data_IF_000211455617
#
_entry.id   IF_000211455617
#
_cell.length_a   1.000
_cell.length_b   1.000
_cell.length_c   1.000
_cell.angle_alpha   90.00
_cell.angle_beta   90.00
_cell.angle_gamma   90.00
#
_symmetry.space_group_name_H-M   'P 1'
#
loop_
_entity.id
_entity.type
_entity.pdbx_description
1 polymer ?
#
# COMPACT_ATOMS: atom_id res chain seq x y z
N UNK A 1 14.31 -35.17 6.24
CA UNK A 1 15.16 -33.74 5.81
C UNK A 1 14.27 -32.82 4.99
N UNK A 2 13.59 -32.85 4.30
CA UNK A 2 12.42 -32.14 3.30
C UNK A 2 11.82 -31.82 4.55
N UNK A 3 11.01 -32.65 5.44
CA UNK A 3 10.03 -32.50 6.48
C UNK A 3 10.14 -31.13 7.69
N UNK A 4 11.41 -31.88 8.30
CA UNK A 4 12.24 -31.20 8.96
C UNK A 4 12.32 -29.77 8.83
N UNK A 5 13.04 -29.53 7.65
CA UNK A 5 13.64 -28.13 7.16
C UNK A 5 11.91 -27.13 7.14
N UNK A 6 11.08 -27.99 6.48
CA UNK A 6 9.73 -26.92 6.43
C UNK A 6 9.53 -26.73 7.99
N UNK A 7 9.08 -27.60 8.72
CA UNK A 7 8.56 -27.96 10.22
C UNK A 7 9.91 -26.79 10.93
N UNK A 8 11.36 -26.31 10.76
CA UNK A 8 11.96 -25.47 11.10
C UNK A 8 12.01 -23.83 10.51
N UNK A 9 11.51 -24.09 8.78
CA UNK A 9 11.16 -22.53 8.46
C UNK A 9 9.91 -21.97 8.92
N UNK A 10 8.85 -23.32 9.03
CA UNK A 10 7.54 -22.60 9.36
C UNK A 10 7.08 -21.79 10.80
N UNK A 11 8.53 -21.93 12.09
CA UNK A 11 8.89 -21.03 12.70
C UNK A 11 9.62 -19.78 12.93
N UNK A 12 9.89 -19.24 11.69
CA UNK A 12 10.22 -18.10 11.39
C UNK A 12 9.61 -16.93 10.59
N UNK A 13 9.28 -16.07 10.99
CA UNK A 13 8.33 -15.03 9.97
C UNK A 13 8.45 -15.00 8.60
N UNK A 14 7.56 -14.94 7.80
CA UNK A 14 7.93 -14.67 6.51
C UNK A 14 8.92 -13.85 5.90
N UNK A 15 8.83 -12.93 6.39
CA UNK A 15 9.61 -11.38 5.88
C UNK A 15 11.10 -12.07 6.36
N UNK A 16 11.21 -12.79 7.62
CA UNK A 16 12.86 -12.93 8.04
C UNK A 16 13.46 -13.77 6.91
N UNK A 17 12.24 -14.89 6.44
CA UNK A 17 12.78 -15.71 5.23
C UNK A 17 13.49 -14.80 4.45
N UNK A 18 12.19 -14.12 3.81
CA UNK A 18 12.49 -12.70 2.36
C UNK A 18 13.83 -12.57 2.25
N UNK A 19 14.15 -11.78 3.89
CA UNK A 19 15.90 -11.07 3.83
C UNK A 19 16.70 -12.06 3.40
N UNK A 20 16.56 -13.57 3.60
CA UNK A 20 17.97 -14.54 3.56
C UNK A 20 17.90 -14.61 1.59
N UNK A 21 16.76 -14.72 1.43
CA UNK A 21 16.61 -15.00 0.17
C UNK A 21 17.62 -14.59 -0.92
N UNK A 22 17.54 -13.43 -0.78
CA UNK A 22 18.83 -12.46 -1.86
C UNK A 22 20.52 -13.69 -1.60
N UNK A 23 20.84 -13.67 -0.29
CA UNK A 23 22.15 -14.90 0.14
C UNK A 23 21.80 -15.86 0.02
N UNK A 24 20.89 -16.46 -0.35
CA UNK A 24 20.74 -17.94 -1.09
C UNK A 24 21.41 -18.06 -2.59
N UNK A 25 21.73 -19.04 -3.03
CA UNK A 25 22.53 -20.02 -4.15
C UNK A 25 20.75 -20.13 -4.78
N UNK A 26 20.76 -19.96 -6.43
CA UNK A 26 19.77 -20.21 -6.75
C UNK A 26 18.85 -21.90 -7.16
N UNK A 27 20.18 -22.85 -6.58
CA UNK A 27 19.86 -23.99 -6.38
C UNK A 27 19.02 -24.33 -5.08
N UNK A 28 19.18 -23.54 -3.92
CA UNK A 28 19.30 -23.17 -2.75
C UNK A 28 17.70 -23.05 -2.93
N UNK A 29 17.00 -22.21 -3.13
CA UNK A 29 15.76 -21.23 -3.90
C UNK A 29 14.93 -22.54 -4.23
N UNK A 30 15.39 -22.64 -5.28
CA UNK A 30 14.80 -23.70 -6.11
C UNK A 30 14.26 -25.33 -5.45
N UNK A 31 14.93 -25.73 -4.11
CA UNK A 31 14.97 -26.39 -3.32
C UNK A 31 13.74 -25.96 -2.42
N UNK A 32 13.56 -24.64 -1.99
CA UNK A 32 12.77 -24.25 -0.95
C UNK A 32 11.07 -24.14 -1.55
N UNK A 33 11.27 -23.73 -2.94
CA UNK A 33 10.19 -23.55 -3.54
C UNK A 33 9.41 -25.10 -3.78
N UNK A 34 10.28 -25.97 -3.79
CA UNK A 34 9.76 -27.37 -4.04
C UNK A 34 9.07 -28.41 -2.30
N UNK A 35 9.81 -27.13 -1.37
CA UNK A 35 9.49 -28.20 0.47
C UNK A 35 8.31 -26.71 0.80
N UNK A 36 8.28 -25.50 0.23
CA UNK A 36 6.96 -24.68 1.09
C UNK A 36 5.71 -24.98 0.12
N UNK A 37 4.70 -24.43 1.03
CA UNK A 37 2.96 -24.67 0.42
C UNK A 37 3.63 -23.20 -0.29
N UNK A 38 2.46 -23.53 -1.50
CA UNK A 38 1.88 -21.97 -2.28
C UNK A 38 1.67 -21.06 -0.61
N UNK A 39 0.90 -20.84 -0.27
CA UNK A 39 0.98 -19.53 0.57
C UNK A 39 1.75 -19.22 1.39
N UNK A 40 2.93 -20.09 1.64
CA UNK A 40 4.15 -19.60 2.21
C UNK A 40 5.26 -18.99 1.92
N UNK A 41 4.86 -19.44 0.26
CA UNK A 41 5.78 -18.66 -0.47
C UNK A 41 5.03 -17.59 -1.50
N UNK A 42 3.96 -17.37 -1.37
CA UNK A 42 3.30 -16.08 -1.53
C UNK A 42 3.37 -14.78 -0.79
N UNK A 43 3.45 -15.31 0.70
CA UNK A 43 3.79 -14.38 2.13
C UNK A 43 4.95 -14.41 1.42
N UNK A 44 6.05 -14.98 1.35
CA UNK A 44 7.42 -14.61 1.56
C UNK A 44 7.79 -13.47 -0.05
N UNK A 45 7.30 -14.01 -1.01
CA UNK A 45 7.19 -12.93 -2.02
C UNK A 45 6.29 -11.37 -1.89
N UNK A 46 5.98 -11.81 -1.03
CA UNK A 46 5.03 -10.22 -0.95
C UNK A 46 6.13 -9.60 -0.11
N UNK A 47 7.14 -9.96 0.89
CA UNK A 47 8.11 -9.18 1.60
C UNK A 47 9.51 -8.69 0.83
N UNK A 48 9.46 -9.46 -0.92
CA UNK A 48 11.16 -9.54 -1.22
C UNK A 48 10.88 -7.91 -2.06
N UNK A 49 12.06 -7.38 -2.05
CA UNK A 49 12.30 -6.14 -2.38
C UNK A 49 12.62 -6.28 -4.09
N UNK A 50 12.44 -7.37 -4.89
CA UNK A 50 12.95 -7.53 -6.16
C UNK A 50 11.67 -9.12 -6.14
N UNK A 51 11.07 -8.99 -6.56
CA UNK A 51 10.20 -10.33 -6.88
C UNK A 51 10.31 -10.78 -7.82
N UNK A 52 10.49 -9.90 -8.94
CA UNK A 52 10.77 -10.61 -10.75
C UNK A 52 12.06 -11.35 -10.77
N UNK A 53 13.09 -10.63 -9.60
CA UNK A 53 14.00 -11.87 -10.28
C UNK A 53 13.86 -13.27 -9.55
N UNK A 54 13.30 -13.56 -8.76
CA UNK A 54 12.64 -14.62 -8.32
C UNK A 54 11.34 -15.17 -8.44
N UNK A 55 10.71 -14.59 -9.51
CA UNK A 55 9.78 -15.27 -10.38
C UNK A 55 9.92 -16.30 -11.59
N UNK A 56 10.95 -15.55 -12.45
CA UNK A 56 12.12 -15.46 -13.10
C UNK A 56 12.81 -16.93 -13.38
N UNK A 57 12.87 -17.19 -11.94
CA UNK A 57 13.26 -18.97 -11.66
C UNK A 57 12.19 -19.73 -11.29
N UNK A 58 10.93 -19.47 -11.45
CA UNK A 58 9.79 -20.53 -11.55
C UNK A 58 9.38 -20.60 -12.79
N UNK A 59 8.77 -21.59 -12.71
CA UNK A 59 7.76 -22.27 -13.65
C UNK A 59 6.54 -20.71 -13.70
N UNK A 60 5.98 -20.58 -14.94
CA UNK A 60 5.01 -19.77 -15.31
C UNK A 60 3.59 -20.43 -14.00
N UNK A 61 3.37 -21.61 -14.32
CA UNK A 61 2.50 -22.05 -13.44
C UNK A 61 2.57 -22.02 -12.04
N UNK A 62 3.35 -22.25 -11.44
CA UNK A 62 4.02 -22.11 -10.24
C UNK A 62 4.08 -20.52 -9.58
N UNK A 63 4.30 -19.75 -10.62
CA UNK A 63 4.48 -18.08 -10.41
C UNK A 63 2.60 -17.87 -10.45
N UNK A 64 2.17 -18.03 -11.51
CA UNK A 64 0.77 -17.44 -11.21
C UNK A 64 0.21 -18.09 -9.96
N UNK A 65 0.24 -19.53 -9.87
CA UNK A 65 -0.40 -20.08 -8.45
C UNK A 65 -0.18 -19.50 -7.38
N UNK A 66 1.14 -18.96 -7.12
CA UNK A 66 1.78 -18.14 -6.12
C UNK A 66 1.24 -16.48 -5.83
N UNK A 67 1.04 -16.11 -7.29
CA UNK A 67 0.50 -14.67 -7.51
C UNK A 67 -1.36 -14.29 -6.74
N UNK A 68 -1.98 -16.13 -7.32
CA UNK A 68 -3.29 -16.11 -7.31
C UNK A 68 -3.42 -16.49 -5.49
N UNK A 69 -2.36 -16.97 -4.53
CA UNK A 69 -2.54 -16.57 -3.38
C UNK A 69 -2.18 -15.57 -1.95
N UNK A 70 -1.99 -14.28 -3.45
CA UNK A 70 -0.90 -13.58 -2.76
C UNK A 70 -2.49 -12.61 -2.39
N UNK A 71 -2.00 -11.77 -1.52
CA UNK A 71 -3.24 -10.64 -1.33
C UNK A 71 -3.51 -9.89 -2.69
N UNK A 72 -4.46 -9.11 -2.52
CA UNK A 72 -4.89 -8.71 -4.39
C UNK A 72 -4.02 -7.64 -4.38
N UNK A 73 -3.85 -6.35 -3.41
CA UNK A 73 -2.88 -5.22 -4.09
C UNK A 73 -1.17 -5.98 -3.95
N UNK A 74 -0.72 -6.63 -2.76
CA UNK A 74 0.39 -7.41 -3.14
C UNK A 74 0.52 -8.08 -4.90
N UNK A 75 -0.51 -8.96 -5.15
CA UNK A 75 0.10 -9.74 -6.35
C UNK A 75 0.07 -7.99 -7.66
N UNK A 76 -1.03 -7.16 -7.51
CA UNK A 76 -1.11 -6.46 -8.65
C UNK A 76 0.79 -5.20 -8.50
N UNK A 77 1.32 -5.53 -7.33
CA UNK A 77 2.84 -4.64 -7.30
C UNK A 77 3.79 -5.47 -7.85
N UNK A 78 3.22 -6.63 -7.51
CA UNK A 78 4.45 -7.48 -8.18
C UNK A 78 4.24 -7.85 -9.74
N UNK A 79 3.21 -8.19 -10.10
CA UNK A 79 3.05 -7.88 -11.95
C UNK A 79 3.10 -6.66 -12.07
N UNK A 80 3.31 -5.21 -11.70
CA UNK A 80 3.40 -4.20 -12.06
C UNK A 80 5.32 -3.94 -12.52
N UNK A 81 5.67 -4.55 -11.87
CA UNK A 81 7.25 -4.72 -11.85
C UNK A 81 7.82 -5.59 -13.04
N UNK A 82 6.66 -6.42 -13.68
CA UNK A 82 7.05 -7.34 -14.24
C UNK A 82 7.05 -6.98 -16.04
N UNK A 83 7.78 -7.34 -16.80
CA UNK A 83 7.34 -7.09 -18.45
C UNK A 83 5.93 -6.98 -18.89
N UNK A 84 5.21 -6.26 -19.64
CA UNK A 84 3.99 -7.05 -20.19
C UNK A 84 3.63 -8.13 -21.11
N UNK A 85 4.88 -8.48 -21.58
CA UNK A 85 4.45 -9.62 -22.40
C UNK A 85 4.26 -11.43 -21.01
N UNK A 86 5.31 -11.31 -19.87
CA UNK A 86 5.66 -11.68 -18.82
C UNK A 86 4.27 -11.54 -17.72
N UNK A 87 3.98 -10.55 -17.44
CA UNK A 87 2.75 -10.01 -16.90
C UNK A 87 1.61 -11.11 -17.48
N UNK A 88 1.27 -10.61 -19.05
CA UNK A 88 0.08 -11.39 -19.50
C UNK A 88 -0.27 -12.30 -19.47
N UNK A 89 0.80 -12.82 -20.25
CA UNK A 89 0.73 -14.41 -19.80
C UNK A 89 0.82 -15.23 -18.34
N UNK A 90 1.50 -14.42 -16.94
CA UNK A 90 0.77 -14.72 -15.63
C UNK A 90 -0.65 -14.74 -15.38
N UNK A 91 -1.07 -13.41 -16.23
CA UNK A 91 -2.56 -13.51 -15.66
C UNK A 91 -3.43 -14.29 -16.30
N UNK A 92 -2.74 -14.80 -17.71
CA UNK A 92 -3.69 -15.88 -18.64
C UNK A 92 -4.09 -17.29 -17.93
N UNK A 93 -2.81 -17.55 -17.00
CA UNK A 93 -2.60 -18.69 -16.67
C UNK A 93 -3.71 -18.69 -14.86
N UNK A 94 -3.81 -17.48 -14.58
CA UNK A 94 -4.53 -17.68 -13.29
C UNK A 94 -6.10 -17.58 -13.39
N UNK A 95 -6.56 -18.13 -12.62
CA UNK A 95 -8.24 -18.32 -12.12
C UNK A 95 -8.70 -16.84 -12.37
N UNK A 96 -10.35 -17.38 -12.58
CA UNK A 96 -11.09 -16.13 -13.41
C UNK A 96 -11.55 -15.36 -12.48
N UNK A 97 -11.51 -15.63 -11.09
CA UNK A 97 -11.50 -15.24 -9.86
C UNK A 97 -10.52 -13.95 -9.76
N UNK A 98 -9.18 -14.38 -9.36
CA UNK A 98 -8.39 -13.53 -8.82
C UNK A 98 -7.96 -12.56 -10.35
N UNK A 99 -8.18 -12.65 -11.46
CA UNK A 99 -8.47 -11.99 -12.86
C UNK A 99 -9.46 -10.87 -12.44
N UNK A 100 -10.55 -11.46 -12.09
CA UNK A 100 -11.44 -10.57 -11.67
C UNK A 100 -10.85 -9.35 -10.47
N UNK A 101 -10.61 -9.80 -9.15
CA UNK A 101 -9.85 -8.75 -8.52
C UNK A 101 -9.03 -7.93 -9.14
N UNK A 102 -8.11 -8.28 -9.61
CA UNK A 102 -6.86 -7.60 -10.16
C UNK A 102 -7.52 -6.38 -10.95
N UNK A 103 -8.05 -6.70 -11.68
CA UNK A 103 -9.25 -5.93 -12.79
C UNK A 103 -9.76 -4.63 -11.78
N UNK A 104 -10.70 -5.14 -11.04
CA UNK A 104 -11.28 -4.38 -10.24
C UNK A 104 -10.86 -2.98 -9.44
N UNK A 105 -9.37 -3.87 -9.06
CA UNK A 105 -8.57 -2.70 -7.93
C UNK A 105 -7.63 -1.78 -9.04
N UNK A 106 -7.30 -2.99 -10.50
CA UNK A 106 -6.84 -1.88 -11.07
C UNK A 106 -7.76 -0.99 -11.92
N UNK A 107 -9.36 -1.07 -11.84
CA UNK A 107 -10.08 0.29 -12.05
C UNK A 107 -10.01 1.45 -12.12
N UNK A 108 -9.08 1.38 -10.38
CA UNK A 108 -9.30 2.69 -9.75
C UNK A 108 -7.47 3.43 -9.88
N UNK A 109 -7.50 4.70 -9.94
CA UNK A 109 -6.21 5.49 -10.09
C UNK A 109 -5.64 4.94 -8.96
N UNK A 110 -4.15 5.10 -8.66
CA UNK A 110 -3.18 5.15 -7.71
C UNK A 110 -3.47 6.03 -6.95
N UNK A 111 -4.11 6.73 -6.81
CA UNK A 111 -4.17 7.75 -5.93
C UNK A 111 -5.47 7.48 -5.30
N UNK A 112 -6.40 6.86 -5.64
CA UNK A 112 -7.49 6.36 -4.60
C UNK A 112 -7.63 5.23 -3.63
N UNK A 113 -8.43 5.04 -2.84
CA UNK A 113 -8.66 3.80 -1.97
C UNK A 113 -8.40 2.46 -2.78
N UNK A 114 -9.57 2.34 -3.73
CA UNK A 114 -10.03 1.28 -4.21
C UNK A 114 -8.77 0.70 -4.91
N UNK A 115 -7.42 1.29 -5.05
CA UNK A 115 -6.06 0.72 -5.69
C UNK A 115 -5.26 0.22 -4.51
N UNK A 116 -5.33 0.73 -3.59
CA UNK A 116 -4.66 0.11 -2.37
C UNK A 116 -5.70 -0.72 -0.96
N UNK A 117 -6.63 -1.51 -1.75
CA UNK A 117 -7.46 -2.55 -0.93
C UNK A 117 -7.13 -3.76 -1.56
N UNK A 118 -7.19 -4.39 -0.46
CA UNK A 118 -7.60 -6.35 -0.60
C UNK A 118 -9.00 -7.04 -0.75
N UNK A 119 -8.84 -7.75 -1.60
CA UNK A 119 -10.33 -8.77 -1.64
C UNK A 119 -10.26 -9.94 -0.18
N UNK A 120 -9.29 -9.80 0.27
CA UNK A 120 -9.23 -10.93 1.51
C UNK A 120 -9.60 -10.58 2.75
N UNK A 121 -10.70 -10.86 2.85
CA UNK A 121 -12.34 -10.04 4.01
C UNK A 121 -13.01 -11.55 4.07
N UNK A 122 -13.36 -11.55 5.37
CA UNK A 122 -14.48 -12.19 5.46
C UNK A 122 -16.28 -11.42 5.76
N UNK A 123 -16.52 -11.51 4.63
CA UNK A 123 -18.82 -11.42 4.81
C UNK A 123 -19.47 -12.11 5.25
N UNK A 124 -20.36 -11.94 5.96
CA UNK A 124 -21.32 -12.71 6.48
C UNK A 124 -22.76 -12.24 6.59
N UNK A 125 -23.63 -12.39 5.96
CA UNK A 125 -24.95 -12.21 5.68
C UNK A 125 -25.60 -11.65 7.47
N UNK A 126 -26.02 -10.07 7.52
CA UNK A 126 -26.67 -10.10 8.74
C UNK A 126 -27.79 -10.67 9.30
N UNK A 127 -28.59 -11.28 8.45
CA UNK A 127 -29.57 -12.26 9.24
C UNK A 127 -29.04 -13.48 9.58
N UNK A 128 -28.08 -13.64 9.39
CA UNK A 128 -27.55 -15.47 10.10
C UNK A 128 -27.51 -15.63 11.15
N UNK A 129 -28.11 -16.79 11.97
CA UNK A 129 -27.75 -17.19 13.36
C UNK A 129 -26.19 -16.87 13.70
N UNK A 130 -25.73 -16.97 15.31
CA UNK A 130 -24.13 -17.00 15.72
C UNK A 130 -23.58 -18.37 15.00
N UNK A 131 -24.76 -19.28 15.03
CA UNK A 131 -23.62 -20.92 15.12
C UNK A 131 -23.65 -20.68 13.32
N UNK A 132 -23.98 -20.16 12.39
CA UNK A 132 -24.04 -19.83 11.02
C UNK A 132 -23.23 -18.97 10.57
N UNK A 133 -23.09 -17.90 11.14
CA UNK A 133 -21.98 -16.86 11.56
C UNK A 133 -20.85 -17.62 11.68
N UNK A 134 -20.73 -18.02 12.79
CA UNK A 134 -18.98 -19.00 13.04
C UNK A 134 -18.76 -20.08 11.98
N UNK A 135 -19.47 -20.54 11.86
CA UNK A 135 -19.52 -21.85 10.88
C UNK A 135 -18.70 -20.99 8.95
N UNK A 136 -19.59 -20.13 9.16
CA UNK A 136 -18.96 -19.60 7.56
C UNK A 136 -17.74 -19.07 7.75
N UNK A 137 -17.71 -18.38 9.16
CA UNK A 137 -16.11 -17.91 9.26
C UNK A 137 -14.85 -18.62 9.31
N UNK A 138 -15.34 -19.90 10.16
CA UNK A 138 -14.26 -21.09 10.20
C UNK A 138 -14.06 -21.23 9.01
N UNK A 139 -14.68 -21.81 7.65
CA UNK A 139 -15.15 -22.04 6.51
C UNK A 139 -14.17 -20.84 5.80
N UNK A 140 -14.31 -19.87 5.77
CA UNK A 140 -13.54 -18.77 5.31
C UNK A 140 -12.54 -18.25 5.40
N UNK A 141 -11.85 -18.73 6.80
CA UNK A 141 -10.72 -18.67 7.34
C UNK A 141 -9.60 -19.43 6.88
N UNK A 142 -9.85 -20.80 6.84
CA UNK A 142 -9.19 -21.64 6.13
C UNK A 142 -8.97 -20.91 4.69
N UNK A 143 -9.31 -19.70 3.96
CA UNK A 143 -8.89 -19.16 2.64
C UNK A 143 -8.10 -18.08 2.92
N UNK A 144 -8.49 -17.01 4.28
CA UNK A 144 -8.37 -15.47 4.18
C UNK A 144 -7.41 -15.71 5.45
N UNK A 145 -6.50 -15.04 5.13
CA UNK A 145 -5.47 -15.23 6.69
C UNK A 145 -6.05 -13.61 7.46
N UNK A 146 -6.86 -12.41 6.77
CA UNK A 146 -7.02 -10.91 7.43
C UNK A 146 -9.07 -11.65 8.18
N UNK A 147 -8.48 -12.39 9.35
CA UNK A 147 -9.79 -12.69 10.20
C UNK A 147 -9.88 -12.31 11.34
N UNK A 148 -9.30 -11.05 11.76
CA UNK A 148 -9.42 -10.23 12.94
C UNK A 148 -10.93 -9.41 12.86
N UNK A 149 -11.42 -8.78 12.03
CA UNK A 149 -12.24 -8.35 11.65
C UNK A 149 -13.56 -9.13 10.79
N UNK A 150 -14.79 -9.32 10.79
CA UNK A 150 -15.64 -9.74 10.38
C UNK A 150 -16.55 -8.60 9.57
N UNK A 151 -16.87 -8.53 8.40
CA UNK A 151 -17.97 -8.05 7.78
C UNK A 151 -19.27 -8.19 7.44
N UNK A 152 -19.92 -7.79 7.85
CA UNK A 152 -21.56 -8.13 7.61
C UNK A 152 -22.19 -7.15 6.58
N UNK A 153 -22.92 -8.11 5.74
CA UNK A 153 -23.77 -7.20 4.64
C UNK A 153 -25.24 -7.68 4.55
N UNK A 154 -25.97 -6.70 3.54
CA UNK A 154 -27.33 -7.68 3.52
C UNK A 154 -27.41 -8.30 2.22
N UNK A 155 -28.64 -8.69 1.86
CA UNK A 155 -28.79 -9.53 0.89
C UNK A 155 -28.78 -9.02 -0.77
N UNK A 156 -28.35 -7.67 -0.77
CA UNK A 156 -27.97 -6.98 -1.80
C UNK A 156 -26.56 -6.60 -1.83
N UNK A 157 -25.72 -7.34 -0.91
CA UNK A 157 -24.33 -7.06 -0.77
C UNK A 157 -23.73 -5.39 -0.12
N UNK A 158 -24.94 -4.92 0.29
CA UNK A 158 -24.42 -3.47 0.75
C UNK A 158 -23.92 -3.86 2.38
N UNK A 159 -22.61 -2.90 2.57
CA UNK A 159 -22.20 -2.94 3.76
C UNK A 159 -23.04 -2.75 4.91
N UNK A 160 -23.08 -3.31 6.34
CA UNK A 160 -24.42 -2.88 7.31
C UNK A 160 -23.24 -3.01 8.72
N UNK A 161 -22.31 -3.49 8.37
CA UNK A 161 -21.39 -3.58 9.96
C UNK A 161 -20.45 -3.95 10.15
N UNK A 162 -19.30 -3.89 11.15
CA UNK A 162 -18.61 -5.23 11.09
C UNK A 162 -18.76 -5.34 13.00
N UNK A 163 -17.77 -6.69 13.36
CA UNK A 163 -17.37 -7.44 14.46
C UNK A 163 -15.95 -7.69 14.58
N UNK A 164 -15.27 -7.38 15.93
CA UNK A 164 -14.18 -8.44 15.75
C UNK A 164 -14.65 -9.64 16.28
N UNK A 165 -13.53 -10.42 15.71
CA UNK A 165 -14.03 -12.18 15.89
C UNK A 165 -13.83 -12.55 17.32
N UNK A 166 -13.31 -11.67 18.23
CA UNK A 166 -13.46 -12.03 19.61
C UNK A 166 -15.02 -11.88 19.97
N UNK A 167 -15.61 -11.12 19.59
CA UNK A 167 -17.28 -10.96 19.97
C UNK A 167 -17.77 -11.74 19.39
N UNK A 168 -18.01 -12.74 18.28
CA UNK A 168 -18.59 -13.40 17.83
C UNK A 168 -18.23 -14.54 18.62
N UNK A 169 -16.27 -15.03 19.01
CA UNK A 169 -16.22 -16.42 19.68
C UNK A 169 -16.91 -15.96 21.25
N UNK A 170 -17.11 -14.92 21.60
CA UNK A 170 -17.69 -15.01 23.15
C UNK A 170 -19.81 -14.79 23.39
N UNK A 171 -19.91 -14.48 21.98
CA UNK A 171 -21.30 -14.48 21.45
C UNK A 171 -21.89 -15.49 21.97
N UNK A 172 -23.28 -15.99 22.70
CA UNK A 172 -24.40 -17.09 23.09
C UNK A 172 -25.10 -17.32 21.96
N UNK A 173 -25.11 -18.42 21.61
CA UNK A 173 -25.59 -19.27 20.09
C UNK A 173 -27.36 -18.90 20.20
N UNK A 174 -27.83 -18.37 21.41
CA UNK A 174 -29.52 -17.72 21.49
C UNK A 174 -29.41 -16.30 21.60
N UNK A 175 -28.27 -15.76 21.26
CA UNK A 175 -28.22 -14.11 21.15
C UNK A 175 -28.34 -13.97 19.36
N UNK A 176 -29.08 -12.44 19.38
CA UNK A 176 -28.85 -12.13 18.24
C UNK A 176 -27.99 -11.06 17.42
N UNK A 177 -27.38 -12.08 16.55
CA UNK A 177 -26.35 -11.61 16.05
C UNK A 177 -26.57 -10.11 15.63
N UNK A 178 -27.49 -9.54 15.27
CA UNK A 178 -27.88 -8.16 14.69
C UNK A 178 -27.25 -7.13 16.25
N UNK A 179 -27.86 -8.02 17.06
CA UNK A 179 -27.43 -6.72 18.10
C UNK A 179 -25.96 -6.70 18.59
N UNK A 180 -25.21 -6.76 18.02
CA UNK A 180 -24.29 -7.24 18.39
C UNK A 180 -22.62 -6.96 17.68
N UNK A 181 -23.57 -6.37 16.26
CA UNK A 181 -22.82 -6.14 15.46
C UNK A 181 -22.69 -4.46 15.64
N UNK A 182 -21.54 -3.85 15.40
CA UNK A 182 -21.56 -2.56 15.23
C UNK A 182 -21.78 -2.03 13.75
N UNK A 183 -22.66 -1.08 13.88
CA UNK A 183 -23.01 -0.63 12.18
C UNK A 183 -22.87 0.67 12.50
N UNK A 184 -22.11 1.50 13.31
CA UNK A 184 -21.65 2.75 13.19
C UNK A 184 -20.13 2.62 13.03
N UNK A 185 -19.30 1.11 12.47
CA UNK A 185 -18.05 1.03 12.09
C UNK A 185 -18.04 2.46 10.46
N UNK A 186 -16.55 2.50 10.86
CA UNK A 186 -15.89 3.43 9.85
C UNK A 186 -15.88 2.69 8.73
N UNK A 187 -16.22 3.68 7.58
CA UNK A 187 -15.70 2.42 6.22
C UNK A 187 -15.57 3.90 5.16
N UNK A 188 -14.59 3.47 4.05
CA UNK A 188 -14.41 4.12 2.99
C UNK A 188 -14.57 4.15 1.63
N UNK A 189 -14.79 5.30 0.73
CA UNK A 189 -15.12 4.86 -0.18
C UNK A 189 -13.98 3.97 -1.18
N UNK A 190 -13.92 3.23 -2.05
CA UNK A 190 -13.07 3.20 -3.26
C UNK A 190 -12.58 4.40 -3.93
N UNK A 191 -13.47 5.20 -4.26
CA UNK A 191 -12.90 6.81 -4.81
C UNK A 191 -12.42 7.98 -4.76
N UNK A 192 -12.37 7.78 -2.82
CA UNK A 192 -11.89 8.56 -2.03
C UNK A 192 -10.03 8.81 -2.10
N UNK A 193 -9.89 9.73 -2.36
CA UNK A 193 -8.21 10.16 -2.32
C UNK A 193 -7.67 9.35 -0.99
N UNK A 194 -6.58 8.88 -1.14
CA UNK A 194 -5.68 8.15 0.01
C UNK A 194 -5.13 8.85 0.74
N UNK A 195 -4.63 10.94 0.54
CA UNK A 195 -4.39 11.64 1.17
C UNK A 195 -5.80 12.10 2.09
N UNK A 196 -6.30 12.10 1.77
CA UNK A 196 -7.70 13.02 2.19
C UNK A 196 -7.91 11.74 3.40
N UNK A 197 -8.02 10.59 3.07
CA UNK A 197 -8.38 9.48 4.33
C UNK A 197 -7.31 8.73 5.32
N UNK A 198 -5.94 9.34 5.12
CA UNK A 198 -5.53 9.31 6.09
C UNK A 198 -5.36 10.07 7.80
N UNK A 199 -5.90 11.13 7.93
CA UNK A 199 -6.38 11.48 9.28
C UNK A 199 -7.48 10.96 9.68
N UNK A 200 -8.59 10.13 9.17
CA UNK A 200 -9.52 9.21 8.78
C UNK A 200 -9.00 8.31 9.76
N UNK A 201 -8.58 7.48 8.86
CA UNK A 201 -7.90 5.94 9.10
C UNK A 201 -6.74 6.12 10.10
N UNK A 202 -5.97 7.25 11.20
CA UNK A 202 -5.32 7.17 12.38
C UNK A 202 -5.92 7.53 13.37
N UNK A 203 -7.16 8.16 12.78
CA UNK A 203 -8.24 8.74 14.06
C UNK A 203 -9.08 7.10 14.93
N UNK A 204 -9.47 6.44 13.75
CA UNK A 204 -9.95 5.24 14.68
C UNK A 204 -9.06 3.97 14.63
N UNK A 205 -7.83 4.16 14.41
CA UNK A 205 -6.59 3.14 14.93
C UNK A 205 -7.17 1.79 14.48
N UNK A 206 -7.80 0.97 13.48
CA UNK A 206 -8.57 -0.06 13.44
C UNK A 206 -7.56 -0.70 12.99
N UNK A 207 -7.73 -2.42 12.51
CA UNK A 207 -6.67 -3.32 11.83
C UNK A 207 -6.97 -3.16 10.55
N UNK A 208 -8.25 -3.26 10.52
CA UNK A 208 -8.54 -3.32 9.09
C UNK A 208 -10.44 -2.37 9.07
N UNK A 209 -10.33 -1.93 7.66
CA UNK A 209 -11.27 -0.85 7.32
C UNK A 209 -11.91 -1.18 6.17
N UNK A 210 -13.21 -1.35 5.91
CA UNK A 210 -13.89 -2.10 4.68
C UNK A 210 -14.20 -0.77 4.09
N UNK A 211 -13.79 -0.58 3.02
CA UNK A 211 -13.87 -0.36 1.23
C UNK A 211 -15.04 -0.30 0.70
N UNK A 212 -16.05 0.36 0.48
CA UNK A 212 -17.56 0.51 -0.26
C UNK A 212 -17.29 1.02 -1.55
N UNK A 213 -18.59 0.34 -2.64
CA UNK A 213 -18.39 1.58 -3.94
C UNK A 213 -19.65 2.56 -3.75
N UNK A 214 -19.45 3.54 -4.56
CA UNK A 214 -20.84 4.38 -4.30
C UNK A 214 -22.05 3.79 -4.10
N UNK A 215 -22.85 2.37 -4.44
CA UNK A 215 -23.76 1.90 -3.81
C UNK A 215 -23.72 1.58 -2.59
N UNK A 216 -22.44 1.31 -2.24
CA UNK A 216 -22.53 0.65 -0.30
C UNK A 216 -22.39 -0.41 -0.47
N UNK A 217 -22.09 -1.27 -1.67
CA UNK A 217 -21.87 -2.34 -1.42
C UNK A 217 -20.36 -2.72 -0.84
N UNK A 218 -19.85 -3.52 -0.17
CA UNK A 218 -18.36 -4.09 0.49
C UNK A 218 -17.75 -4.56 -0.83
N UNK A 219 -16.77 -4.11 -1.29
CA UNK A 219 -16.19 -4.50 -2.09
C UNK A 219 -14.67 -5.01 -1.87
N UNK A 220 -13.98 -4.23 -0.35
CA UNK A 220 -12.49 -4.95 -0.16
C UNK A 220 -12.78 -4.20 1.23
N UNK A 221 -11.23 -4.50 2.18
CA UNK A 221 -10.99 -3.89 2.95
C UNK A 221 -9.36 -2.92 2.57
N UNK A 222 -9.03 -2.11 3.52
CA UNK A 222 -7.79 -1.81 3.67
C UNK A 222 -7.13 -2.34 4.95
N UNK A 223 -5.89 -2.61 5.36
CA UNK A 223 -5.37 -3.60 6.22
C UNK A 223 -4.38 -2.67 7.07
N UNK A 224 -4.23 -2.50 8.35
CA UNK A 224 -3.35 -1.72 9.16
C UNK A 224 -2.02 -0.92 8.58
N UNK A 225 -1.52 -2.30 7.57
CA UNK A 225 -0.61 -2.26 7.20
C UNK A 225 -0.11 -1.78 5.24
N UNK A 226 -1.42 -1.94 4.70
CA UNK A 226 -1.70 -1.35 3.44
C UNK A 226 -1.58 0.08 3.79
N UNK A 227 -2.19 0.72 4.95
CA UNK A 227 -2.78 1.90 5.81
C UNK A 227 -1.03 2.58 5.78
N UNK A 228 -0.44 1.84 6.25
CA UNK A 228 1.15 2.20 6.59
C UNK A 228 1.98 2.23 5.65
N UNK A 229 2.12 1.45 4.33
CA UNK A 229 2.54 1.91 3.06
C UNK A 229 2.12 2.73 2.55
N UNK A 230 0.97 2.90 2.61
CA UNK A 230 0.16 3.79 1.75
C UNK A 230 0.76 5.52 2.65
N UNK A 231 0.51 5.83 3.83
CA UNK A 231 1.19 6.80 4.76
C UNK A 231 2.57 7.35 4.32
N UNK A 232 3.25 6.12 4.01
CA UNK A 232 4.97 6.00 3.94
C UNK A 232 5.04 6.37 2.84
N UNK A 233 4.13 6.12 0.99
CA UNK A 233 4.54 6.70 0.27
C UNK A 233 4.19 8.20 0.06
N UNK A 234 2.86 8.59 0.73
CA UNK A 234 2.51 9.99 0.61
C UNK A 234 3.90 10.99 1.05
N UNK A 235 3.84 10.72 2.30
CA UNK A 235 5.09 10.91 2.85
C UNK A 235 6.77 11.19 2.14
N UNK A 236 6.83 10.12 1.42
CA UNK A 236 8.20 9.80 0.55
C UNK A 236 7.86 11.47 -0.40
N UNK A 237 6.76 10.96 -1.28
CA UNK A 237 6.31 11.63 -2.33
C UNK A 237 6.37 13.19 -2.10
N UNK A 238 6.10 13.59 -0.47
CA UNK A 238 6.47 14.99 -0.40
C UNK A 238 7.98 15.20 0.16
N UNK A 239 8.06 14.83 0.72
CA UNK A 239 9.83 14.89 0.93
C UNK A 239 10.47 14.57 -0.35
N UNK A 240 10.07 14.02 -1.80
CA UNK A 240 10.59 14.13 -3.00
C UNK A 240 10.49 15.52 -3.55
N UNK A 241 9.00 16.06 -3.15
CA UNK A 241 8.65 17.07 -4.26
C UNK A 241 9.23 18.13 -3.55
N UNK A 242 9.61 18.58 -1.96
CA UNK A 242 10.21 19.39 -1.37
C UNK A 242 11.68 19.24 -1.50
N UNK A 243 12.18 17.94 -1.69
CA UNK A 243 13.48 17.78 -2.18
C UNK A 243 13.65 18.39 -3.78
N UNK A 244 12.57 18.91 -4.54
CA UNK A 244 12.50 18.95 -6.05
C UNK A 244 12.66 17.77 -6.92
N UNK A 245 12.34 17.16 -6.45
CA UNK A 245 12.23 15.90 -7.37
C UNK A 245 10.32 15.73 -7.62
N UNK A 246 10.50 15.23 -8.72
CA UNK A 246 9.01 14.67 -9.29
C UNK A 246 8.11 13.55 -8.82
N UNK A 247 9.07 12.55 -8.06
CA UNK A 247 8.93 11.35 -7.51
C UNK A 247 9.99 10.95 -6.52
N UNK A 248 10.07 10.03 -5.77
CA UNK A 248 10.98 8.82 -4.73
C UNK A 248 11.82 8.45 -5.78
N UNK A 249 13.07 8.53 -5.21
CA UNK A 249 14.36 8.38 -5.75
C UNK A 249 15.04 7.27 -5.31
N UNK A 250 15.38 5.63 -6.26
CA UNK A 250 15.62 4.45 -5.82
C UNK A 250 17.15 4.93 -6.22
N UNK A 251 18.07 5.10 -5.18
CA UNK A 251 19.42 4.43 -5.36
C UNK A 251 19.80 3.69 -5.78
N UNK A 252 19.17 2.53 -6.56
CA UNK A 252 19.42 1.84 -7.85
C UNK A 252 19.46 2.27 -9.00
N UNK A 253 18.46 3.49 -9.27
CA UNK A 253 18.50 3.95 -10.23
C UNK A 253 19.45 4.00 -11.34
N UNK A 254 19.56 4.17 -12.83
CA UNK A 254 20.11 4.39 -13.49
C UNK A 254 20.31 6.15 -13.68
N UNK A 255 21.59 6.54 -13.47
CA UNK A 255 21.75 8.07 -13.69
C UNK A 255 20.42 8.69 -14.28
N UNK A 256 20.52 8.16 -15.53
CA UNK A 256 19.51 8.94 -16.76
C UNK A 256 17.96 9.28 -16.16
N UNK A 257 17.80 8.02 -15.26
CA UNK A 257 16.39 8.42 -14.80
C UNK A 257 16.13 8.97 -13.85
N UNK A 258 16.76 9.37 -12.60
CA UNK A 258 17.30 10.14 -11.46
C UNK A 258 17.01 11.48 -12.41
N UNK A 259 17.99 12.03 -13.43
CA UNK A 259 18.45 13.08 -14.22
C UNK A 259 17.07 13.71 -14.34
N UNK A 260 16.34 12.78 -15.25
CA UNK A 260 15.08 12.96 -15.58
C UNK A 260 13.71 13.41 -15.12
N UNK A 261 13.51 12.93 -13.73
CA UNK A 261 13.00 13.19 -12.56
C UNK A 261 13.09 14.49 -12.37
N UNK A 262 14.81 15.27 -12.15
CA UNK A 262 14.90 16.68 -11.64
C UNK A 262 14.52 17.44 -12.61
N UNK A 263 14.75 17.26 -13.75
CA UNK A 263 14.16 18.05 -15.03
C UNK A 263 13.38 18.99 -14.68
N UNK A 264 12.45 18.63 -14.73
CA UNK A 264 10.99 19.82 -14.50
C UNK A 264 11.25 20.98 -13.45
N UNK A 265 11.36 20.45 -12.66
CA UNK A 265 11.94 21.01 -11.32
C UNK A 265 12.82 22.46 -11.21
N UNK A 266 14.04 21.62 -11.73
CA UNK A 266 15.04 22.84 -12.82
C UNK A 266 14.92 23.61 -13.81
N UNK A 267 13.64 23.55 -14.64
CA UNK A 267 12.97 24.30 -15.50
C UNK A 267 12.16 25.14 -14.86
N UNK A 268 11.42 24.90 -13.77
CA UNK A 268 10.70 25.57 -12.82
C UNK A 268 11.41 27.16 -12.21
N UNK A 269 12.49 26.62 -11.75
CA UNK A 269 13.23 27.44 -10.75
C UNK A 269 14.12 28.02 -11.57
N UNK A 270 14.75 27.65 -13.05
CA UNK A 270 15.51 28.34 -13.63
C UNK A 270 14.45 29.51 -14.39
N UNK A 271 12.98 29.38 -14.30
CA UNK A 271 12.06 30.12 -14.93
C UNK A 271 12.04 31.11 -13.96
N UNK A 272 11.76 30.82 -12.41
CA UNK A 272 11.27 31.78 -11.31
C UNK A 272 12.85 32.56 -11.51
N UNK A 273 14.13 32.05 -11.26
CA UNK A 273 15.39 32.68 -11.32
C UNK A 273 15.71 33.29 -12.73
N UNK A 274 15.17 33.64 -13.75
CA UNK A 274 14.99 34.88 -14.72
C UNK A 274 13.88 35.93 -14.71
N UNK A 275 12.79 35.12 -13.98
CA UNK A 275 11.74 36.37 -13.39
C UNK A 275 12.49 37.15 -12.24
N UNK A 276 12.84 36.90 -10.86
CA UNK A 276 13.67 37.51 -10.26
C UNK A 276 14.79 38.52 -10.54
N UNK A 277 15.38 37.91 -11.88
CA UNK A 277 16.82 38.25 -12.43
C UNK A 277 16.49 39.72 -12.91
N UNK A 278 15.19 39.83 -14.19
CA UNK A 278 14.53 41.39 -14.50
C UNK A 278 14.31 41.66 -13.34
N UNK A 279 13.73 41.28 -12.70
CA UNK A 279 12.88 42.38 -11.21
C UNK A 279 14.32 42.74 -10.57
N UNK A 280 15.14 42.16 -10.44
CA UNK A 280 17.00 42.97 -9.84
C UNK A 280 16.76 44.05 -10.69
N UNK A 281 17.40 44.09 -11.85
CA UNK A 281 17.60 44.54 -12.83
C UNK A 281 16.92 45.96 -13.40
N UNK A 282 15.40 45.72 -12.86
CA UNK A 282 14.66 47.10 -12.89
C UNK A 282 15.13 47.92 -11.52
N UNK A 283 15.83 47.72 -10.57
CA UNK A 283 16.25 48.21 -9.41
C UNK A 283 17.65 48.15 -8.99
N UNK A 284 18.51 47.57 -10.48
CA UNK A 284 20.01 48.04 -10.14
C UNK A 284 20.63 49.48 -9.89
N UNK A 285 20.16 50.71 -10.47
CA UNK A 285 20.28 52.00 -9.57
C UNK A 285 20.22 52.33 -8.48
N UNK A 286 19.18 51.57 -7.61
CA UNK A 286 19.10 51.54 -6.63
C UNK A 286 19.90 50.60 -5.34
N UNK A 287 20.02 49.22 -5.90
CA UNK A 287 20.91 48.51 -5.14
C UNK A 287 22.02 48.74 -5.21
N UNK A 288 22.85 49.22 -6.57
CA UNK A 288 24.24 50.15 -6.52
C UNK A 288 24.62 51.32 -5.77
N UNK A 289 23.48 51.84 -5.15
CA UNK A 289 23.73 53.02 -4.44
C UNK A 289 23.84 52.71 -2.60
N UNK A 290 23.33 51.22 -2.28
CA UNK A 290 22.99 51.30 -1.07
C UNK A 290 24.07 49.76 -1.26
N UNK A 291 25.43 49.30 -0.91
CA UNK A 291 26.09 48.01 -1.16
C UNK A 291 25.96 47.26 -0.19
N UNK A 292 25.15 48.02 1.10
CA UNK A 292 24.56 46.15 2.01
C UNK A 292 23.81 45.71 1.77
N UNK A 293 22.95 46.08 0.79
CA UNK A 293 21.82 45.31 0.06
C UNK A 293 22.02 44.18 -0.25
N UNK A 294 23.46 43.84 -1.59
CA UNK A 294 24.01 43.45 -2.21
C UNK A 294 24.52 41.99 -1.03
N UNK A 295 25.04 42.84 0.14
CA UNK A 295 25.74 41.60 0.88
C UNK A 295 24.44 41.01 2.01
N UNK A 296 23.32 42.09 2.22
CA UNK A 296 22.29 41.16 2.52
C UNK A 296 21.57 39.88 2.03
N UNK A 297 21.62 40.23 0.78
CA UNK A 297 20.53 39.44 -0.57
C UNK A 297 21.72 38.42 -0.04
N UNK A 298 22.87 38.31 -0.30
CA UNK A 298 23.92 36.91 -0.35
C UNK A 298 23.73 36.29 1.32
N UNK A 299 23.19 37.03 2.32
CA UNK A 299 22.83 35.95 3.33
C UNK A 299 21.59 35.21 3.91
N UNK A 300 20.39 36.58 2.95
CA UNK A 300 19.50 35.45 3.08
C UNK A 300 19.22 34.26 2.20
N UNK A 301 19.62 34.25 0.92
CA UNK A 301 19.30 33.52 0.43
C UNK A 301 19.57 32.12 0.76
N UNK A 302 20.82 31.52 1.54
CA UNK A 302 21.16 30.40 2.24
C UNK A 302 20.17 30.18 3.66
N UNK A 303 19.52 31.47 4.16
CA UNK A 303 18.67 31.02 5.30
C UNK A 303 17.00 30.82 5.07
N UNK A 304 16.94 31.50 3.52
CA UNK A 304 15.52 30.54 3.31
C UNK A 304 14.72 29.26 3.29
N UNK A 305 16.09 28.77 2.60
CA UNK A 305 15.21 27.11 2.91
C UNK A 305 15.38 26.42 4.24
N UNK A 306 16.12 26.94 5.37
CA UNK A 306 15.59 26.55 6.51
C UNK A 306 15.01 26.59 7.35
N UNK A 307 14.43 27.88 7.30
CA UNK A 307 13.17 28.92 7.78
C UNK A 307 11.96 28.77 7.19
N UNK A 308 12.07 28.02 6.19
CA UNK A 308 10.81 27.62 5.55
C UNK A 308 10.51 25.93 6.08
N UNK A 309 11.74 25.35 6.11
CA UNK A 309 11.65 24.35 6.48
C UNK A 309 10.95 24.32 7.78
N UNK A 310 11.59 24.84 8.71
CA UNK A 310 11.29 25.35 10.01
C UNK A 310 9.60 25.85 10.57
N UNK A 311 9.38 26.42 9.46
CA UNK A 311 7.99 27.28 9.59
C UNK A 311 6.74 26.55 8.91
N UNK A 312 6.97 25.51 8.24
CA UNK A 312 6.46 24.39 7.46
C UNK A 312 6.28 22.80 8.49
N UNK A 313 7.14 22.62 8.70
CA UNK A 313 7.10 21.34 9.32
C UNK A 313 6.50 21.18 10.94
N UNK A 314 7.47 22.69 11.46
CA UNK A 314 7.23 22.63 12.65
C UNK A 314 5.23 22.51 13.10
N UNK A 315 4.71 23.10 12.80
CA UNK A 315 3.21 23.18 13.13
C UNK A 315 2.65 22.18 12.96
N UNK A 316 3.02 21.19 12.38
CA UNK A 316 2.31 19.64 12.22
C UNK A 316 2.68 19.15 13.77
N UNK A 317 4.37 19.25 14.16
CA UNK A 317 4.36 18.60 15.10
C UNK A 317 3.75 19.06 16.48
N UNK A 318 3.45 20.14 16.83
CA UNK A 318 2.52 20.88 17.75
C UNK A 318 1.35 20.71 18.41
N UNK A 319 0.45 19.83 17.43
CA UNK A 319 -0.91 19.96 17.38
C UNK A 319 -1.08 18.26 18.04
N UNK A 320 -0.44 17.56 18.61
CA UNK A 320 -0.37 16.03 19.04
C UNK A 320 -0.57 16.61 20.81
#
# INVERSE_FOLDING_TARGET
YKRQLREELQKYHENDVAKIFPQLLSEERQKLYRILEKNVLSDIFSYLENPKEYLDELSNDLAADILESMDSDDAIDVLEELEENNRNELIELMDEEAVAEIKLIKSYDDDMIGSRMTTNYIAIDKNSTIKQAMKKMIEEAAINDNVSMIYFTDLNNEFYGAMDLRDLIIARENENLQSIIKTSYPYLKATELVSDCINKIQEYALDSIPVVDDCMHLIGVITSDDILEAVSDEFSDDYAKLGGLSSEEDLKEPIFKSVRKRIPWLFILLGLGLVTSLLIAQFENVVAGIPIIVVFQSYLTPFSGPVSYTHLTLPTKLEV
#
